data_IF_609195386679
#
_entry.id   IF_609195386679
#
_cell.length_a   1.000
_cell.length_b   1.000
_cell.length_c   1.000
_cell.angle_alpha   90.00
_cell.angle_beta   90.00
_cell.angle_gamma   90.00
#
_symmetry.space_group_name_H-M   'P 1'
#
loop_
_entity.id
_entity.type
_entity.pdbx_description
1 polymer ?
#
# COMPACT_ATOMS: atom_id res chain seq x y z
N UNK A 1 -2.45 -4.34 -14.18
CA UNK A 1 -1.35 -4.03 -13.61
C UNK A 1 -1.42 -3.74 -12.58
N UNK A 2 -0.63 -4.72 -11.59
CA UNK A 2 -0.49 -4.89 -10.43
C UNK A 2 0.34 -3.54 -9.43
N UNK A 3 -0.29 -2.79 -8.23
CA UNK A 3 0.45 -1.95 -7.40
C UNK A 3 0.33 -3.03 -6.74
N UNK A 4 1.80 -2.08 -5.72
CA UNK A 4 1.96 -2.64 -4.49
C UNK A 4 1.99 -1.68 -2.84
N UNK A 5 1.64 -1.69 -2.27
CA UNK A 5 1.34 -1.12 -0.78
C UNK A 5 2.67 -1.47 -0.18
N UNK A 6 3.36 -0.43 0.31
CA UNK A 6 5.09 -1.07 1.03
C UNK A 6 5.15 -0.02 2.22
N UNK A 7 5.55 -0.63 3.64
CA UNK A 7 6.10 -0.02 4.38
C UNK A 7 7.50 0.53 4.12
N UNK A 8 7.65 1.83 4.53
CA UNK A 8 8.33 2.35 4.02
C UNK A 8 9.29 1.92 5.29
N UNK A 9 8.86 1.85 6.12
CA UNK A 9 9.69 1.87 7.90
C UNK A 9 10.35 -0.05 7.46
N UNK A 10 9.82 -0.94 7.15
CA UNK A 10 10.24 -2.78 7.25
C UNK A 10 10.52 -2.77 5.67
N UNK A 11 9.98 -1.68 4.69
CA UNK A 11 10.34 -2.40 3.44
C UNK A 11 9.70 -3.49 3.38
N UNK A 12 8.25 -4.02 3.79
CA UNK A 12 7.66 -5.20 3.40
C UNK A 12 6.76 -4.86 2.71
N UNK A 13 6.26 -5.64 1.73
CA UNK A 13 4.41 -5.38 1.35
C UNK A 13 3.51 -6.15 2.06
N UNK A 14 2.72 -4.88 1.98
CA UNK A 14 1.75 -5.01 3.44
C UNK A 14 0.22 -5.37 1.87
N UNK A 15 0.09 -4.49 1.11
CA UNK A 15 -1.12 -5.51 0.17
C UNK A 15 -0.29 -5.39 -1.25
N UNK A 16 -1.55 -5.82 -2.36
CA UNK A 16 -0.84 -5.88 -3.57
C UNK A 16 -2.43 -6.28 -4.09
N UNK A 17 -2.71 -5.28 -4.92
CA UNK A 17 -3.93 -5.17 -5.80
C UNK A 17 -3.66 -4.26 -7.38
N UNK A 18 -5.21 -3.67 -7.47
CA UNK A 18 -5.23 -2.64 -8.40
C UNK A 18 -4.81 -1.04 -8.03
N UNK A 19 -4.62 0.09 -8.36
CA UNK A 19 -4.00 1.10 -7.69
C UNK A 19 -5.02 1.55 -7.02
N UNK A 20 -6.27 1.71 -7.25
CA UNK A 20 -7.76 1.82 -6.64
C UNK A 20 -8.01 1.29 -5.36
N UNK A 21 -7.08 -0.11 -5.41
CA UNK A 21 -7.25 -1.11 -4.14
C UNK A 21 -6.59 -0.56 -3.20
N UNK A 22 -5.36 -0.01 -3.77
CA UNK A 22 -4.19 -0.19 -2.70
C UNK A 22 -4.40 1.52 -2.11
N UNK A 23 -5.18 2.58 -2.86
CA UNK A 23 -5.37 3.52 -2.52
C UNK A 23 -6.41 3.34 -1.21
N UNK A 24 -7.68 2.34 -1.60
CA UNK A 24 -8.57 2.33 -0.49
C UNK A 24 -7.86 1.61 0.86
N UNK A 25 -7.01 0.61 0.63
CA UNK A 25 -5.97 0.21 1.85
C UNK A 25 -5.52 1.15 2.31
N UNK A 26 -4.63 1.94 1.99
CA UNK A 26 -4.21 3.05 2.70
C UNK A 26 -5.14 3.81 3.78
N UNK A 27 -6.07 4.16 2.88
CA UNK A 27 -7.38 5.24 3.38
C UNK A 27 -7.79 4.00 4.57
N UNK A 28 -7.76 3.27 4.97
CA UNK A 28 -8.76 2.48 5.88
C UNK A 28 -7.80 2.43 7.04
N UNK A 29 -6.76 1.92 6.59
CA UNK A 29 -5.32 1.44 7.23
C UNK A 29 -4.70 2.38 7.87
N UNK A 30 -4.91 4.23 7.40
CA UNK A 30 -4.55 5.13 8.04
C UNK A 30 -3.00 5.64 8.38
N UNK A 31 -2.25 4.59 7.24
CA UNK A 31 -0.77 3.97 8.03
C UNK A 31 -0.04 4.97 6.81
N UNK A 32 0.51 5.97 7.78
CA UNK A 32 1.44 7.01 6.81
C UNK A 32 2.77 6.02 6.90
N UNK A 33 3.25 5.36 7.11
CA UNK A 33 4.39 5.08 5.93
C UNK A 33 4.47 4.02 4.74
N UNK A 34 2.93 4.10 4.47
CA UNK A 34 2.71 2.95 3.20
C UNK A 34 2.87 3.72 2.01
N UNK A 35 3.55 3.00 1.10
CA UNK A 35 3.72 4.18 -0.25
C UNK A 35 3.10 2.63 -0.93
N UNK A 36 2.87 3.74 -2.41
CA UNK A 36 3.11 2.33 -3.61
C UNK A 36 3.56 2.38 -4.54
N UNK A 37 4.07 1.15 -4.79
CA UNK A 37 5.40 0.93 -5.72
C UNK A 37 4.34 0.33 -7.14
#
# INVERSE_FOLDING_TARGET
MVQEVIDKNSGQVLFQGTAEECRDYITKSKNEFATLR
#
